data_IF_621979707885
#
_entry.id   IF_621979707885
#
_cell.length_a   1.000
_cell.length_b   1.000
_cell.length_c   1.000
_cell.angle_alpha   90.00
_cell.angle_beta   90.00
_cell.angle_gamma   90.00
#
_symmetry.space_group_name_H-M   'P 1'
#
loop_
_entity.id
_entity.type
_entity.pdbx_description
1 polymer ?
#
# COMPACT_ATOMS: atom_id res chain seq x y z
N UNK A 1 -41.42 -47.84 45.46
CA UNK A 1 -41.48 -49.30 44.45
C UNK A 1 -42.61 -49.99 44.18
N UNK A 2 -43.06 -49.95 43.02
CA UNK A 2 -44.04 -50.57 42.03
C UNK A 2 -44.10 -50.40 41.18
N UNK A 3 -44.15 -51.25 40.14
CA UNK A 3 -44.05 -51.59 38.31
C UNK A 3 -44.59 -50.69 37.60
N UNK A 4 -43.65 -50.61 36.82
CA UNK A 4 -43.81 -50.37 35.27
C UNK A 4 -44.76 -51.12 34.30
N UNK A 5 -45.72 -50.78 33.52
CA UNK A 5 -46.64 -50.91 32.88
C UNK A 5 -45.97 -50.89 31.74
N UNK A 6 -45.90 -51.86 30.58
CA UNK A 6 -45.74 -51.59 29.12
C UNK A 6 -46.88 -52.42 28.52
N UNK A 7 -47.50 -51.63 27.84
CA UNK A 7 -48.98 -51.64 26.38
C UNK A 7 -48.89 -51.21 25.55
N UNK A 8 -48.16 -50.85 24.23
CA UNK A 8 -48.20 -51.39 23.21
C UNK A 8 -49.45 -50.86 22.17
N UNK A 9 -48.87 -50.16 21.12
CA UNK A 9 -50.33 -49.68 19.99
C UNK A 9 -49.45 -49.29 18.89
N UNK A 10 -49.65 -49.93 18.14
CA UNK A 10 -49.25 -49.69 16.88
C UNK A 10 -49.21 -48.67 15.13
N UNK A 11 -48.74 -47.66 15.03
CA UNK A 11 -48.12 -47.36 13.93
C UNK A 11 -50.18 -46.46 12.98
N UNK A 12 -49.70 -45.33 12.44
CA UNK A 12 -49.70 -44.56 11.05
C UNK A 12 -49.82 -43.69 10.44
N UNK A 13 -49.07 -42.69 9.83
CA UNK A 13 -49.39 -41.78 8.58
C UNK A 13 -49.49 -39.76 10.00
N UNK A 14 -49.26 -38.76 9.37
CA UNK A 14 -48.39 -38.71 7.46
C UNK A 14 -47.28 -38.17 8.30
N UNK A 15 -46.42 -38.73 6.97
CA UNK A 15 -45.00 -37.90 7.14
C UNK A 15 -44.84 -36.84 6.08
N UNK A 16 -45.90 -35.79 5.80
CA UNK A 16 -46.21 -34.55 5.29
C UNK A 16 -45.01 -33.97 5.30
N UNK A 17 -44.20 -34.24 3.71
CA UNK A 17 -42.73 -33.59 3.41
C UNK A 17 -43.25 -32.23 2.88
N UNK A 18 -42.64 -31.10 4.16
CA UNK A 18 -42.39 -29.98 3.47
C UNK A 18 -41.59 -29.52 2.55
N UNK A 19 -41.53 -29.89 1.47
CA UNK A 19 -40.50 -29.59 0.21
C UNK A 19 -40.88 -28.04 -0.08
N UNK A 20 -40.71 -27.37 0.91
CA UNK A 20 -40.12 -26.05 0.60
C UNK A 20 -38.77 -26.39 -0.16
N UNK A 21 -39.30 -26.21 -1.02
CA UNK A 21 -37.60 -26.16 -2.46
C UNK A 21 -37.02 -25.19 -2.04
N UNK A 22 -35.81 -25.01 -1.40
CA UNK A 22 -34.76 -24.95 -1.08
C UNK A 22 -34.08 -24.04 -2.43
N UNK A 23 -34.92 -23.18 -3.04
CA UNK A 23 -33.98 -22.46 -4.57
C UNK A 23 -32.81 -22.19 -3.68
N UNK A 24 -31.72 -23.23 -4.01
CA UNK A 24 -30.16 -22.62 -3.88
C UNK A 24 -30.38 -21.35 -4.63
N UNK A 25 -30.77 -19.70 -4.06
CA UNK A 25 -29.63 -19.07 -4.85
C UNK A 25 -28.57 -19.63 -5.11
N UNK A 26 -28.49 -19.94 -6.89
CA UNK A 26 -27.67 -19.88 -7.57
C UNK A 26 -26.52 -18.54 -6.86
N UNK A 27 -25.85 -18.69 -5.92
CA UNK A 27 -24.39 -17.55 -6.10
C UNK A 27 -23.91 -16.62 -7.18
N UNK A 28 -24.21 -16.69 -7.92
CA UNK A 28 -24.06 -16.51 -9.23
C UNK A 28 -22.27 -15.55 -8.28
N UNK A 29 -21.25 -16.30 -8.89
CA UNK A 29 -20.15 -15.31 -8.37
C UNK A 29 -19.66 -14.30 -8.98
N UNK A 30 -19.95 -13.07 -8.55
CA UNK A 30 -19.92 -11.96 -9.05
C UNK A 30 -18.05 -11.85 -8.92
N UNK A 31 -17.72 -11.76 -10.42
CA UNK A 31 -15.97 -12.35 -10.64
C UNK A 31 -15.73 -10.65 -10.04
N UNK A 32 -15.37 -10.76 -9.06
CA UNK A 32 -15.11 -9.80 -8.37
C UNK A 32 -13.31 -9.64 -8.70
N UNK A 33 -13.01 -9.15 -9.54
CA UNK A 33 -11.85 -9.20 -10.02
C UNK A 33 -10.64 -9.23 -8.40
N UNK A 34 -9.86 -9.79 -8.58
CA UNK A 34 -9.45 -10.75 -6.81
C UNK A 34 -8.77 -8.63 -6.53
N UNK A 35 -8.92 -7.66 -6.41
CA UNK A 35 -8.44 -6.32 -6.14
C UNK A 35 -7.33 -6.95 -4.64
N UNK A 36 -6.97 -7.83 -5.02
CA UNK A 36 -6.18 -8.22 -3.69
C UNK A 36 -4.52 -8.28 -3.97
N UNK A 37 -4.27 -6.65 -3.88
CA UNK A 37 -2.66 -6.82 -3.17
C UNK A 37 -3.02 -5.48 -2.67
N UNK A 38 -3.99 -5.84 -1.31
CA UNK A 38 -4.42 -4.72 -1.28
C UNK A 38 -3.14 -4.16 -0.22
N UNK A 39 -1.81 -4.37 -0.05
CA UNK A 39 -0.41 -3.95 0.18
C UNK A 39 0.60 -4.02 -0.53
N UNK A 40 1.11 -3.33 -0.44
CA UNK A 40 2.54 -3.30 -2.06
C UNK A 40 3.77 -2.59 -1.22
N UNK A 41 4.68 -3.26 -1.80
CA UNK A 41 6.15 -3.24 -1.17
C UNK A 41 6.71 -1.87 -2.19
N UNK A 42 7.91 -1.33 -1.64
CA UNK A 42 8.69 -0.50 -2.52
C UNK A 42 10.40 -0.35 -1.88
N UNK A 43 11.11 -0.63 -3.61
CA UNK A 43 12.06 -0.23 -3.33
C UNK A 43 12.49 1.08 -4.20
N UNK A 44 13.08 2.16 -2.99
CA UNK A 44 13.26 3.39 -3.41
C UNK A 44 14.73 3.77 -3.59
N UNK A 45 15.29 4.07 -4.32
CA UNK A 45 17.00 4.37 -4.77
C UNK A 45 16.53 6.01 -5.30
N UNK A 46 17.74 6.40 -4.08
CA UNK A 46 17.73 7.97 -4.43
C UNK A 46 19.19 7.86 -4.48
N UNK A 47 19.02 8.32 -5.88
CA UNK A 47 20.19 9.08 -7.20
C UNK A 47 20.93 10.49 -6.82
N UNK A 48 21.78 10.33 -6.27
CA UNK A 48 22.57 12.17 -6.14
C UNK A 48 23.55 12.05 -7.52
N UNK A 49 22.84 12.92 -8.40
CA UNK A 49 23.45 13.29 -9.37
C UNK A 49 24.78 13.46 -9.66
N UNK A 50 25.90 13.46 -10.44
CA UNK A 50 27.41 13.99 -10.08
C UNK A 50 27.12 15.20 -10.61
N UNK A 51 26.84 15.64 -11.15
CA UNK A 51 26.10 16.88 -11.51
C UNK A 51 26.18 17.83 -10.56
N UNK A 52 25.80 17.49 -9.39
CA UNK A 52 25.50 18.42 -8.21
C UNK A 52 26.30 18.96 -7.14
N UNK A 53 26.41 20.15 -6.95
CA UNK A 53 27.68 20.94 -5.67
C UNK A 53 27.33 20.93 -4.73
N UNK A 54 26.31 20.04 -3.68
CA UNK A 54 26.35 19.88 -2.24
C UNK A 54 26.15 18.52 -1.87
N UNK A 55 26.62 18.13 -1.08
CA UNK A 55 25.83 16.79 -0.70
C UNK A 55 24.60 17.14 0.71
N UNK A 56 23.77 15.72 -0.03
CA UNK A 56 22.76 16.25 0.98
C UNK A 56 22.87 15.16 1.83
N UNK A 57 21.92 15.66 3.18
CA UNK A 57 21.24 14.35 4.24
C UNK A 57 19.47 14.90 4.03
N UNK A 58 19.44 13.80 3.93
CA UNK A 58 17.92 12.65 4.20
C UNK A 58 17.68 12.80 5.68
N UNK A 59 16.39 13.30 5.84
CA UNK A 59 15.74 12.63 6.98
C UNK A 59 14.35 12.78 7.48
N UNK A 60 13.37 11.13 7.40
CA UNK A 60 12.60 11.38 7.88
C UNK A 60 12.19 11.91 8.47
N UNK A 61 9.94 12.52 8.44
CA UNK A 61 10.30 12.97 9.31
C UNK A 61 8.54 13.13 9.66
N UNK A 62 7.71 12.08 8.95
CA UNK A 62 7.08 11.68 9.28
C UNK A 62 5.92 10.46 7.99
N UNK A 63 6.05 9.52 8.71
CA UNK A 63 4.91 8.25 7.68
C UNK A 63 3.71 7.85 8.14
N UNK A 64 2.74 8.23 6.97
CA UNK A 64 1.20 7.56 7.27
C UNK A 64 1.00 6.36 6.62
N UNK A 65 0.52 5.71 7.53
CA UNK A 65 -0.21 4.13 7.12
C UNK A 65 1.22 3.07 6.95
N UNK A 66 2.04 3.20 7.28
CA UNK A 66 3.23 2.20 6.46
C UNK A 66 3.83 1.05 7.36
N UNK A 67 3.84 -0.17 7.36
CA UNK A 67 4.67 -0.68 8.05
C UNK A 67 6.25 -0.74 8.23
N UNK A 68 6.61 -0.47 7.28
CA UNK A 68 7.78 -0.11 6.83
C UNK A 68 8.08 1.48 6.02
N UNK A 69 9.22 2.14 6.76
CA UNK A 69 8.92 3.54 6.04
C UNK A 69 10.51 3.89 6.02
N UNK A 70 11.70 2.91 5.80
CA UNK A 70 12.99 3.10 5.51
C UNK A 70 13.53 3.83 6.60
N UNK A 71 14.66 4.07 6.11
CA UNK A 71 15.73 4.86 7.27
C UNK A 71 15.37 6.08 7.88
N UNK A 72 15.74 6.24 9.05
CA UNK A 72 15.30 7.48 10.13
C UNK A 72 15.83 8.78 9.58
N UNK A 73 17.46 8.45 9.19
CA UNK A 73 18.19 9.94 8.65
C UNK A 73 19.29 8.88 7.34
N UNK A 74 19.78 9.69 6.84
CA UNK A 74 20.94 8.89 5.77
C UNK A 74 21.51 10.09 4.97
N UNK A 75 23.32 10.09 4.59
CA UNK A 75 23.94 11.04 4.04
C UNK A 75 23.71 10.32 2.71
N UNK A 76 23.55 11.66 2.04
CA UNK A 76 23.54 11.31 0.20
C UNK A 76 24.61 12.01 -0.39
N UNK A 77 25.69 11.58 -0.63
CA UNK A 77 26.96 11.96 -1.00
C UNK A 77 26.76 12.23 -2.41
N UNK A 78 27.54 13.26 -3.37
CA UNK A 78 27.38 13.30 -4.71
C UNK A 78 27.32 12.94 -5.28
N UNK A 79 27.22 11.76 -6.79
CA UNK A 79 27.46 10.78 -7.43
C UNK A 79 27.08 9.54 -6.80
N UNK A 80 26.50 9.70 -5.36
CA UNK A 80 26.41 8.08 -4.41
C UNK A 80 24.99 7.42 -5.11
N UNK A 81 24.37 6.63 -4.22
CA UNK A 81 22.89 6.36 -4.45
C UNK A 81 22.97 5.63 -3.16
N UNK A 82 21.62 5.58 -2.68
CA UNK A 82 21.13 5.09 -1.25
C UNK A 82 19.78 4.12 -1.20
N UNK A 83 19.78 3.46 -1.13
CA UNK A 83 18.17 2.60 -0.92
C UNK A 83 17.64 2.13 0.10
N UNK A 84 16.13 2.33 -0.02
CA UNK A 84 15.49 2.31 1.02
C UNK A 84 14.10 1.48 1.07
N UNK A 85 13.91 0.52 1.65
CA UNK A 85 12.43 0.22 1.39
C UNK A 85 11.75 0.04 2.32
N UNK A 86 10.51 0.38 1.65
CA UNK A 86 8.96 0.72 1.94
C UNK A 86 7.63 -0.17 2.17
N UNK A 87 7.35 -0.60 3.01
CA UNK A 87 5.97 -1.33 2.67
C UNK A 87 4.53 -0.32 3.31
N UNK A 88 3.25 -0.68 2.74
CA UNK A 88 2.91 0.55 3.37
C UNK A 88 1.51 -1.21 4.45
N UNK A 89 0.56 -0.69 5.34
CA UNK A 89 -0.23 -1.12 5.95
C UNK A 89 -1.66 -0.92 5.53
N UNK A 90 -2.44 -2.21 5.06
CA UNK A 90 -3.40 -2.42 5.09
C UNK A 90 -4.35 -3.17 5.91
N UNK A 91 -3.93 -2.70 7.51
CA UNK A 91 -4.84 -2.79 8.19
C UNK A 91 -6.02 -2.45 8.07
N UNK A 92 -7.12 -3.31 8.15
CA UNK A 92 -8.74 -2.68 8.02
C UNK A 92 -8.96 -2.16 9.65
N UNK A 93 -8.39 -2.65 10.49
CA UNK A 93 -8.81 -2.09 12.12
C UNK A 93 -8.12 -0.88 12.23
N UNK A 94 -6.87 -0.50 11.77
CA UNK A 94 -6.58 0.73 12.08
C UNK A 94 -7.12 1.99 10.75
N UNK A 95 -8.10 1.50 9.82
CA UNK A 95 -8.07 2.09 8.97
C UNK A 95 -7.54 2.73 8.03
N UNK A 96 -6.02 1.95 7.88
CA UNK A 96 -5.38 1.97 6.67
C UNK A 96 -5.69 1.31 5.35
N UNK A 97 -6.67 0.46 5.13
CA UNK A 97 -6.94 -0.32 3.89
C UNK A 97 -6.96 0.73 2.65
N UNK A 98 -7.46 1.87 2.40
CA UNK A 98 -8.07 2.59 1.76
C UNK A 98 -7.83 4.26 1.90
N UNK A 99 -6.62 4.21 2.94
CA UNK A 99 -5.90 6.00 3.08
C UNK A 99 -5.09 5.44 2.13
N UNK A 100 -4.39 6.93 2.03
CA UNK A 100 -3.39 7.34 1.72
C UNK A 100 -2.03 6.81 1.87
N UNK A 101 -0.87 6.16 1.89
CA UNK A 101 0.18 5.91 2.20
C UNK A 101 0.93 6.61 2.49
N UNK A 102 2.07 7.16 2.92
CA UNK A 102 2.85 8.25 2.77
C UNK A 102 3.97 7.93 3.37
N UNK A 103 4.93 8.74 3.28
CA UNK A 103 6.41 8.89 3.95
C UNK A 103 7.24 10.26 3.41
N UNK A 104 7.23 11.06 4.35
CA UNK A 104 7.41 12.53 4.08
C UNK A 104 9.09 12.77 4.87
N UNK A 105 10.06 13.16 3.60
CA UNK A 105 11.88 13.35 3.91
C UNK A 105 11.90 14.81 4.26
N UNK A 106 12.57 15.55 4.73
CA UNK A 106 13.18 16.98 4.89
C UNK A 106 15.10 15.89 4.19
N UNK A 107 14.78 16.98 3.13
CA UNK A 107 16.31 17.43 2.62
C UNK A 107 16.42 18.45 2.65
N UNK A 108 18.01 18.08 2.90
CA UNK A 108 18.61 19.53 3.46
C UNK A 108 19.92 19.58 3.17
N UNK A 109 20.95 20.59 2.31
CA UNK A 109 22.10 20.75 2.24
C UNK A 109 22.62 22.21 2.19
N UNK A 110 23.28 23.04 3.03
CA UNK A 110 23.70 24.16 3.27
C UNK A 110 22.36 25.24 2.96
N UNK A 111 21.76 26.13 2.21
CA UNK A 111 20.75 27.14 2.22
C UNK A 111 19.89 25.89 1.58
N UNK A 112 19.80 24.87 0.82
CA UNK A 112 19.08 24.09 0.43
C UNK A 112 17.87 23.03 1.46
N UNK A 113 16.66 23.30 2.05
CA UNK A 113 16.08 22.86 2.51
C UNK A 113 14.47 23.20 2.42
N UNK A 114 14.04 21.40 1.88
CA UNK A 114 12.61 21.24 1.02
C UNK A 114 12.08 19.67 1.63
N UNK A 115 10.87 19.46 2.03
CA UNK A 115 10.09 18.53 1.64
C UNK A 115 9.83 17.62 0.88
N UNK A 116 10.22 16.45 0.74
CA UNK A 116 10.13 15.47 -0.37
C UNK A 116 8.90 14.29 0.03
N UNK A 117 7.83 13.91 -0.50
CA UNK A 117 6.82 12.89 0.20
C UNK A 117 6.63 12.09 -1.33
N UNK A 118 7.04 10.58 -0.89
CA UNK A 118 5.99 9.66 -1.09
C UNK A 118 4.53 9.20 -1.23
N UNK A 119 3.75 9.35 -2.21
CA UNK A 119 2.59 9.32 -1.96
C UNK A 119 2.27 7.49 -2.58
N UNK A 120 1.51 6.79 -2.12
CA UNK A 120 0.33 5.91 -2.87
C UNK A 120 -0.46 5.87 -2.33
N UNK A 121 -1.63 5.99 -2.91
CA UNK A 121 -3.51 5.89 -2.67
C UNK A 121 -4.10 5.47 -3.87
N UNK A 122 -5.56 6.25 -3.24
CA UNK A 122 -6.31 5.23 -4.07
C UNK A 122 -7.23 6.45 -4.79
N UNK A 123 -7.66 6.44 -5.91
CA UNK A 123 -8.42 7.74 -6.66
C UNK A 123 -9.02 7.26 -8.15
N UNK A 124 -10.04 6.54 -8.00
CA UNK A 124 -11.00 5.44 -8.99
C UNK A 124 -9.22 4.42 -9.60
N UNK A 125 -8.27 4.15 -9.22
CA UNK A 125 -7.07 2.74 -8.82
C UNK A 125 -6.13 3.78 -7.93
N UNK A 126 -5.28 2.89 -7.72
CA UNK A 126 -4.24 2.95 -7.19
C UNK A 126 -3.77 3.88 -7.79
N UNK A 127 -2.55 4.81 -7.03
CA UNK A 127 -0.71 5.13 -7.91
C UNK A 127 -0.18 5.26 -7.07
N UNK A 128 1.01 5.89 -7.37
CA UNK A 128 1.98 6.21 -6.76
C UNK A 128 2.55 7.65 -7.69
N UNK A 129 2.90 8.38 -6.49
CA UNK A 129 3.66 9.97 -6.86
C UNK A 129 4.29 10.32 -5.93
N UNK A 130 5.50 11.23 -6.42
CA UNK A 130 6.75 11.39 -5.67
C UNK A 130 6.49 13.20 -5.64
N UNK A 131 5.90 13.76 -4.71
CA UNK A 131 6.11 15.49 -4.40
C UNK A 131 6.87 16.09 -3.70
N UNK A 132 6.89 17.27 -3.93
CA UNK A 132 7.65 18.12 -3.15
C UNK A 132 9.31 18.02 -3.84
N UNK A 133 9.75 19.39 -3.13
CA UNK A 133 11.42 19.52 -3.77
C UNK A 133 11.85 19.61 -5.23
N UNK A 134 11.21 20.38 -5.78
CA UNK A 134 11.01 20.35 -7.55
C UNK A 134 12.09 21.01 -8.03
N UNK A 135 12.86 21.91 -6.98
CA UNK A 135 14.05 22.40 -7.05
C UNK A 135 15.10 21.47 -7.37
N UNK A 136 15.10 20.36 -7.07
CA UNK A 136 16.23 19.34 -6.73
C UNK A 136 16.27 18.12 -7.38
N UNK A 137 14.71 17.74 -6.93
CA UNK A 137 14.30 16.44 -8.07
C UNK A 137 14.30 16.58 -9.43
N UNK A 138 15.44 15.97 -10.22
CA UNK A 138 15.37 16.24 -11.53
C UNK A 138 14.35 15.37 -12.21
N UNK A 139 14.49 13.70 -11.50
CA UNK A 139 13.55 13.08 -12.09
C UNK A 139 12.95 11.93 -11.13
N UNK A 140 11.57 11.38 -11.51
CA UNK A 140 11.10 10.25 -10.43
C UNK A 140 10.42 9.12 -11.35
N UNK A 141 10.92 7.90 -11.51
CA UNK A 141 10.09 6.75 -12.01
C UNK A 141 9.83 5.94 -11.31
N UNK A 142 8.78 5.54 -11.62
CA UNK A 142 7.94 4.97 -10.70
C UNK A 142 7.24 4.07 -11.84
N UNK A 143 7.15 2.79 -12.05
CA UNK A 143 6.91 1.60 -12.68
C UNK A 143 7.06 2.29 -14.35
N UNK A 144 8.36 2.66 -14.67
CA UNK A 144 8.95 3.25 -15.83
C UNK A 144 8.38 4.19 -16.52
N UNK A 145 7.13 4.85 -15.30
CA UNK A 145 7.00 6.18 -16.06
C UNK A 145 7.44 6.95 -15.30
N UNK A 146 7.27 8.53 -15.63
CA UNK A 146 7.61 10.02 -14.95
C UNK A 146 6.33 10.30 -13.73
N UNK A 147 6.71 9.93 -12.55
CA UNK A 147 6.11 10.06 -10.98
C UNK A 147 6.49 11.55 -10.63
N UNK A 148 7.58 11.87 -10.70
CA UNK A 148 7.34 13.49 -10.36
C UNK A 148 5.77 14.51 -10.44
N UNK A 149 5.52 15.20 -9.95
CA UNK A 149 4.56 15.60 -9.41
C UNK A 149 3.64 15.45 -10.02
N UNK A 150 3.59 13.97 -10.18
CA UNK A 150 2.30 13.13 -11.03
C UNK A 150 1.86 12.09 -10.64
N UNK A 151 0.60 11.73 -10.70
CA UNK A 151 0.18 10.36 -10.32
C UNK A 151 0.15 9.49 -11.52
N UNK A 152 1.31 8.23 -11.23
CA UNK A 152 1.14 7.17 -11.95
C UNK A 152 0.30 6.31 -11.87
N UNK A 153 -0.61 6.07 -12.55
CA UNK A 153 -1.45 4.57 -11.56
C UNK A 153 -1.25 3.25 -12.09
N UNK A 154 -2.32 1.98 -11.50
CA UNK A 154 -2.03 0.62 -10.93
C UNK A 154 -1.63 -0.11 -10.14
N UNK A 155 -2.19 -1.25 -9.34
CA UNK A 155 -1.83 -1.75 -8.37
C UNK A 155 -1.15 -3.07 -7.97
N UNK A 156 0.16 -2.74 -8.32
CA UNK A 156 1.03 -4.08 -7.99
C UNK A 156 1.78 -3.47 -6.58
N UNK A 157 1.72 -4.96 -6.35
CA UNK A 157 2.37 -4.92 -4.71
C UNK A 157 3.51 -5.16 -4.89
N UNK A 158 4.61 -4.41 -5.86
CA UNK A 158 6.00 -4.47 -5.67
C UNK A 158 6.20 -3.66 -6.99
N UNK A 159 7.07 -2.24 -6.59
CA UNK A 159 7.47 -1.31 -6.98
C UNK A 159 8.34 -0.38 -6.78
N UNK A 160 9.31 -0.45 -8.15
CA UNK A 160 10.65 -0.15 -7.91
C UNK A 160 10.36 1.50 -8.08
N UNK A 161 11.01 2.46 -7.27
CA UNK A 161 11.42 3.73 -7.52
C UNK A 161 12.64 3.83 -7.50
N UNK A 162 12.82 4.81 -8.66
CA UNK A 162 13.66 5.82 -8.65
C UNK A 162 13.89 7.41 -8.73
N UNK A 163 14.84 8.00 -7.88
CA UNK A 163 14.75 9.18 -7.91
C UNK A 163 15.96 10.14 -7.79
N UNK A 164 16.35 10.28 -8.74
CA UNK A 164 17.24 11.33 -9.31
C UNK A 164 17.51 13.27 -9.06
N UNK A 165 18.32 13.19 -8.10
CA UNK A 165 18.37 14.17 -7.54
C UNK A 165 19.30 15.34 -7.63
N UNK A 166 19.29 16.38 -8.45
CA UNK A 166 20.40 17.60 -7.93
C UNK A 166 20.32 18.96 -7.33
N UNK A 167 21.09 18.80 -6.78
CA UNK A 167 21.72 19.60 -5.68
C UNK A 167 22.39 20.91 -5.93
N UNK A 168 22.15 22.11 -6.72
CA UNK A 168 22.79 23.67 -7.02
C UNK A 168 22.71 24.38 -6.30
#
# INVERSE_FOLDING_TARGET
MKMMNMISGTILAVLSCLWTSTALAEEKSVNTKEHSELSAEYNMEFIHLPSSQLNLVVDKKDSQCMYESGDDQFNLPIGKQHSIYLEDSNNLFSGCAFKTKSVEWKISSGPISCHLIFEHGYDNDWYTEIKGCENIVDKAICKGEDCNQKKVYGGDSKIDIKLEISAN
#
